data_IF_781115780830
#
_entry.id   IF_781115780830
#
_cell.length_a   1.000
_cell.length_b   1.000
_cell.length_c   1.000
_cell.angle_alpha   90.00
_cell.angle_beta   90.00
_cell.angle_gamma   90.00
#
_symmetry.space_group_name_H-M   'P 1'
#
loop_
_entity.id
_entity.type
_entity.pdbx_description
1 polymer ?
#
# COMPACT_ATOMS: atom_id res chain seq x y z
N UNK A 1 5.58 -2.06 -68.79
CA UNK A 1 4.94 -3.10 -68.11
C UNK A 1 4.43 -2.86 -66.50
N UNK A 2 3.23 -2.55 -66.98
CA UNK A 2 2.28 -1.76 -66.14
C UNK A 2 1.88 -2.97 -64.63
N UNK A 3 2.29 -2.30 -63.30
CA UNK A 3 1.66 -2.87 -62.20
C UNK A 3 0.13 -2.31 -61.85
N UNK A 4 -0.66 -3.57 -61.77
CA UNK A 4 -1.65 -3.19 -61.88
C UNK A 4 -2.55 -2.77 -60.29
N UNK A 5 -3.13 -2.01 -60.47
CA UNK A 5 -4.09 -0.94 -59.34
C UNK A 5 -4.25 -1.67 -58.46
N UNK A 6 -4.55 -3.27 -57.98
CA UNK A 6 -4.29 -3.87 -57.33
C UNK A 6 -3.61 -3.71 -56.11
N UNK A 7 -2.46 -4.11 -56.86
CA UNK A 7 -1.01 -4.27 -55.57
C UNK A 7 -0.57 -3.34 -55.13
N UNK A 8 -0.98 -1.72 -55.48
CA UNK A 8 -0.64 -0.70 -54.95
C UNK A 8 -1.69 -0.05 -53.67
N UNK A 9 -3.07 -0.67 -53.96
CA UNK A 9 -3.99 -0.57 -53.01
C UNK A 9 -3.32 -1.52 -51.87
N UNK A 10 -3.21 -2.91 -52.11
CA UNK A 10 -3.22 -3.61 -50.97
C UNK A 10 -1.31 -3.31 -49.84
N UNK A 11 -0.53 -3.20 -51.08
CA UNK A 11 0.65 -2.22 -49.95
C UNK A 11 0.49 -1.10 -49.26
N UNK A 12 -0.71 -0.52 -50.05
CA UNK A 12 -0.58 1.33 -49.35
C UNK A 12 -1.87 0.81 -47.98
N UNK A 13 -2.59 -0.26 -47.83
CA UNK A 13 -3.54 -0.61 -46.55
C UNK A 13 -2.22 -1.45 -45.47
N UNK A 14 -1.19 -2.18 -45.78
CA UNK A 14 -0.57 -2.43 -45.19
C UNK A 14 0.44 -1.68 -44.44
N UNK A 15 0.64 -0.77 -45.01
CA UNK A 15 1.49 0.43 -44.14
C UNK A 15 0.72 1.42 -43.60
N UNK A 16 -0.93 1.35 -43.72
CA UNK A 16 -1.87 2.27 -42.58
C UNK A 16 -1.74 1.43 -41.50
N UNK A 17 -1.97 -0.01 -41.74
CA UNK A 17 -2.17 -1.12 -40.72
C UNK A 17 -0.83 -0.95 -39.83
N UNK A 18 0.32 -1.22 -40.40
CA UNK A 18 1.48 -1.06 -39.58
C UNK A 18 1.50 0.52 -38.65
N UNK A 19 1.19 1.85 -39.42
CA UNK A 19 1.38 2.89 -39.07
C UNK A 19 0.34 3.30 -37.91
N UNK A 20 -0.68 2.62 -37.82
CA UNK A 20 -1.80 2.64 -36.61
C UNK A 20 -1.06 1.67 -35.33
N UNK A 21 -0.10 0.86 -35.29
CA UNK A 21 0.19 0.16 -33.88
C UNK A 21 1.21 0.78 -33.32
N UNK A 22 1.57 2.28 -33.99
CA UNK A 22 3.16 3.27 -33.39
C UNK A 22 2.60 3.90 -32.32
N UNK A 23 1.38 4.18 -32.06
CA UNK A 23 0.71 4.97 -31.02
C UNK A 23 -0.50 4.16 -30.18
N UNK A 24 -0.03 2.98 -29.74
CA UNK A 24 -1.14 2.50 -29.13
C UNK A 24 -0.31 1.65 -27.70
N UNK A 25 0.17 3.19 -26.89
CA UNK A 25 0.30 3.83 -25.64
C UNK A 25 -0.24 2.18 -24.81
N UNK A 26 0.31 1.36 -24.28
CA UNK A 26 -0.58 0.42 -23.31
C UNK A 26 -1.19 0.81 -22.41
N UNK A 27 -2.35 0.86 -21.98
CA UNK A 27 -2.81 1.43 -20.95
C UNK A 27 -2.76 0.75 -19.47
N UNK A 28 -2.24 0.18 -19.88
CA UNK A 28 -1.64 -0.55 -18.55
C UNK A 28 -0.18 -0.14 -17.83
N UNK A 29 0.01 1.10 -18.25
CA UNK A 29 1.81 1.72 -17.93
C UNK A 29 1.37 2.73 -17.26
N UNK A 30 -0.07 3.30 -16.70
CA UNK A 30 -0.34 3.90 -15.26
C UNK A 30 -0.30 3.37 -14.45
N UNK A 31 0.89 2.81 -13.98
CA UNK A 31 1.49 2.90 -12.45
C UNK A 31 0.84 1.58 -12.16
N UNK A 32 1.16 0.27 -12.81
CA UNK A 32 1.16 -0.69 -11.94
C UNK A 32 2.46 -0.96 -10.45
N UNK A 33 2.27 -0.34 -9.73
CA UNK A 33 2.81 -0.76 -8.41
C UNK A 33 3.50 -2.30 -8.44
N UNK A 34 4.22 -2.80 -8.88
CA UNK A 34 4.15 -3.75 -9.43
C UNK A 34 5.14 -4.03 -7.86
N UNK A 35 4.66 -5.27 -6.93
CA UNK A 35 5.49 -5.38 -6.20
C UNK A 35 6.53 -6.35 -6.06
N UNK A 36 7.73 -5.54 -5.94
CA UNK A 36 8.82 -6.21 -6.86
C UNK A 36 9.47 -6.44 -5.35
N UNK A 37 10.57 -7.48 -4.92
CA UNK A 37 11.48 -8.13 -4.05
C UNK A 37 12.34 -6.77 -3.93
N UNK A 38 12.48 -6.25 -4.64
CA UNK A 38 14.11 -5.87 -5.32
C UNK A 38 15.38 -5.75 -4.41
N UNK A 39 15.63 -4.79 -3.36
CA UNK A 39 16.72 -5.08 -2.75
C UNK A 39 15.89 -5.73 -1.33
N UNK A 40 14.71 -6.04 -0.74
CA UNK A 40 14.05 -6.62 0.02
C UNK A 40 14.65 -8.57 0.67
N UNK A 41 14.33 -8.44 1.81
CA UNK A 41 14.72 -9.74 2.61
C UNK A 41 13.11 -10.65 1.67
N UNK A 42 13.84 -12.37 1.90
CA UNK A 42 12.45 -13.06 1.14
C UNK A 42 11.21 -12.36 2.28
N UNK A 43 9.96 -12.56 1.49
CA UNK A 43 8.86 -12.31 1.69
C UNK A 43 8.59 -10.86 1.95
N UNK A 44 9.44 -9.96 1.65
CA UNK A 44 9.24 -7.95 1.70
C UNK A 44 9.17 -7.89 0.24
N UNK A 45 8.55 -6.53 0.15
CA UNK A 45 8.41 -5.96 -1.55
C UNK A 45 8.79 -4.49 -1.03
N UNK A 46 9.67 -4.24 -1.78
CA UNK A 46 10.47 -2.64 -2.08
C UNK A 46 9.31 -1.80 -2.57
N UNK A 47 9.88 -0.69 -2.14
CA UNK A 47 8.96 0.71 -2.75
C UNK A 47 9.73 1.60 -2.00
N UNK A 48 10.00 3.15 -2.85
CA UNK A 48 10.57 3.88 -2.64
C UNK A 48 11.53 3.75 -1.44
N UNK A 49 12.35 2.90 -2.08
CA UNK A 49 13.70 2.30 -0.86
C UNK A 49 13.79 2.06 0.47
N UNK A 50 12.40 1.65 0.77
CA UNK A 50 11.86 1.03 1.87
C UNK A 50 11.30 -0.74 1.83
N UNK A 51 11.13 -1.49 2.46
CA UNK A 51 10.73 -2.47 2.43
C UNK A 51 9.26 -2.58 3.35
N UNK A 52 8.52 -3.41 2.50
CA UNK A 52 6.78 -3.65 3.29
C UNK A 52 6.69 -5.21 3.15
N UNK A 53 5.92 -5.74 4.36
CA UNK A 53 5.44 -7.12 4.37
C UNK A 53 4.04 -7.50 5.10
N UNK A 54 2.80 -8.08 4.34
CA UNK A 54 1.73 -8.02 5.16
C UNK A 54 1.92 -9.38 5.66
N UNK A 55 1.27 -9.49 6.90
CA UNK A 55 1.26 -10.54 7.86
C UNK A 55 -0.22 -10.99 7.80
N UNK A 56 -0.48 -11.56 7.61
CA UNK A 56 -1.69 -12.38 7.55
C UNK A 56 -2.12 -13.28 8.97
N UNK A 57 -1.24 -13.50 10.01
CA UNK A 57 -1.60 -13.82 11.19
C UNK A 57 -2.03 -12.80 12.29
N UNK A 58 -3.27 -12.81 12.06
CA UNK A 58 -4.00 -11.51 13.47
C UNK A 58 -3.90 -11.48 14.97
N UNK A 59 -2.88 -10.38 14.89
CA UNK A 59 -2.56 -10.27 16.39
C UNK A 59 -3.00 -9.00 16.80
N UNK A 60 -2.91 -8.59 18.00
CA UNK A 60 -3.53 -7.36 18.77
C UNK A 60 -2.56 -6.40 18.71
N UNK A 61 -2.96 -5.07 18.18
CA UNK A 61 -1.79 -3.81 17.78
C UNK A 61 -0.39 -3.95 18.68
N UNK A 62 -0.35 -4.16 19.64
CA UNK A 62 0.41 -4.18 20.49
C UNK A 62 1.82 -5.61 20.39
N UNK A 63 1.10 -7.17 19.97
CA UNK A 63 1.79 -8.03 19.27
C UNK A 63 2.17 -8.25 17.85
N UNK A 64 1.44 -7.35 17.47
CA UNK A 64 2.01 -7.00 16.10
C UNK A 64 2.57 -5.95 15.80
N UNK A 65 3.42 -4.96 16.68
CA UNK A 65 4.28 -3.91 16.56
C UNK A 65 5.24 -4.89 16.96
N UNK A 66 5.77 -5.33 18.10
CA UNK A 66 6.56 -6.48 18.67
C UNK A 66 7.01 -7.49 17.83
N UNK A 67 6.21 -7.69 17.03
CA UNK A 67 6.77 -8.78 15.66
C UNK A 67 7.29 -7.69 14.64
N UNK A 68 6.84 -6.98 13.92
CA UNK A 68 7.37 -6.21 13.22
C UNK A 68 9.14 -5.80 13.89
N UNK A 69 8.73 -5.51 14.72
CA UNK A 69 10.43 -4.78 15.71
C UNK A 69 11.55 -5.99 16.03
N UNK A 70 10.84 -7.11 15.98
CA UNK A 70 12.02 -8.43 15.64
C UNK A 70 12.38 -8.80 14.41
N UNK A 71 11.85 -7.98 13.22
CA UNK A 71 12.44 -8.16 12.14
C UNK A 71 12.64 -6.76 11.74
N UNK A 72 13.45 -5.69 12.79
CA UNK A 72 13.80 -4.50 12.62
C UNK A 72 13.19 -3.74 11.52
N UNK A 73 11.77 -3.43 11.32
CA UNK A 73 10.59 -2.53 11.47
C UNK A 73 9.51 -2.34 12.43
N UNK A 74 8.63 -1.87 12.11
CA UNK A 74 7.69 -1.27 12.71
C UNK A 74 6.22 -1.60 12.19
N UNK A 75 5.44 -1.13 13.15
CA UNK A 75 3.73 -1.17 12.23
C UNK A 75 4.04 -0.18 11.18
N UNK A 76 3.32 -0.31 9.63
CA UNK A 76 3.32 0.59 8.55
C UNK A 76 2.84 2.16 8.92
N UNK A 77 4.03 2.79 9.17
CA UNK A 77 4.05 4.93 8.95
C UNK A 77 3.19 5.03 7.61
N UNK A 78 2.23 5.54 7.18
CA UNK A 78 2.03 6.32 5.79
C UNK A 78 2.10 8.10 5.80
N UNK A 79 2.71 8.51 4.93
CA UNK A 79 3.00 9.41 4.42
C UNK A 79 2.78 10.55 2.98
N UNK A 80 1.87 9.15 2.74
CA UNK A 80 1.34 9.73 1.02
C UNK A 80 0.26 9.18 1.07
N UNK A 81 -0.71 9.92 0.08
CA UNK A 81 -1.79 9.02 -0.73
C UNK A 81 -1.45 7.67 -1.60
N UNK A 82 0.20 7.91 -2.15
CA UNK A 82 0.88 7.01 -2.87
C UNK A 82 0.98 5.61 -1.77
N UNK A 83 2.21 5.99 -0.82
CA UNK A 83 2.56 4.87 0.11
C UNK A 83 0.84 4.55 0.91
N UNK A 84 -0.11 4.76 1.15
CA UNK A 84 -1.49 4.67 1.20
C UNK A 84 -2.09 3.55 0.40
N UNK A 85 -1.89 3.80 -1.17
CA UNK A 85 -2.41 3.11 -2.27
C UNK A 85 -1.30 1.99 -2.40
N UNK A 86 -0.43 2.32 -2.23
CA UNK A 86 0.45 0.78 -1.99
C UNK A 86 0.13 0.11 -0.89
N UNK A 87 -0.17 0.19 0.69
CA UNK A 87 -0.23 -0.79 1.46
C UNK A 87 -1.62 -0.98 1.43
N UNK A 88 -2.97 -0.72 0.52
CA UNK A 88 -4.30 -1.03 0.30
C UNK A 88 -3.60 -2.07 -1.01
N UNK A 89 -3.18 -1.77 -1.73
CA UNK A 89 -2.39 -2.46 -2.97
C UNK A 89 -1.69 -4.34 -2.10
N UNK A 90 -0.90 -4.05 -1.31
CA UNK A 90 -0.29 -5.00 -1.05
C UNK A 90 -0.89 -5.79 -0.05
N UNK A 91 -1.93 -5.40 1.11
CA UNK A 91 -3.02 -6.06 1.47
C UNK A 91 -3.84 -7.06 0.78
N UNK A 92 -4.42 -6.67 -0.58
CA UNK A 92 -5.22 -7.03 -1.56
C UNK A 92 -4.53 -8.06 -2.29
N UNK A 93 -3.42 -7.85 -2.51
CA UNK A 93 -2.63 -9.24 -3.12
C UNK A 93 -1.85 -10.06 -2.45
N UNK A 94 -2.10 -10.27 -0.72
CA UNK A 94 -2.21 -11.23 -0.10
C UNK A 94 -3.06 -11.72 0.92
N UNK A 95 -4.29 -10.91 0.80
CA UNK A 95 -5.20 -10.85 1.54
C UNK A 95 -6.59 -10.80 0.12
N UNK A 96 -7.56 -11.51 -0.27
CA UNK A 96 -8.40 -11.27 -1.07
C UNK A 96 -9.64 -10.79 -0.67
N UNK A 97 -10.18 -11.15 0.43
CA UNK A 97 -10.71 -10.81 1.67
C UNK A 97 -10.58 -8.90 2.16
N UNK A 98 -9.62 -8.52 2.22
CA UNK A 98 -8.88 -7.22 1.94
C UNK A 98 -9.63 -6.85 3.14
N UNK A 99 -9.29 -7.75 4.71
CA UNK A 99 -9.67 -7.44 5.82
C UNK A 99 -9.19 -6.13 6.50
N UNK A 100 -9.77 -5.36 7.46
CA UNK A 100 -9.57 -4.66 8.53
C UNK A 100 -8.05 -5.45 8.68
N UNK A 101 -6.96 -4.11 8.27
CA UNK A 101 -5.67 -4.16 8.89
C UNK A 101 -4.76 -2.99 9.37
N UNK A 102 -3.65 -3.87 10.36
CA UNK A 102 -3.45 -2.42 11.29
C UNK A 102 -2.23 -1.93 10.77
N UNK A 103 -2.14 -0.51 11.23
CA UNK A 103 -1.17 0.19 10.89
C UNK A 103 -0.58 0.89 12.18
N UNK A 104 0.71 1.59 11.92
CA UNK A 104 1.21 1.58 13.07
C UNK A 104 1.50 3.30 14.09
N UNK A 105 -0.35 3.91 13.73
CA UNK A 105 -0.43 4.82 14.74
C UNK A 105 -1.12 4.54 15.87
N UNK A 106 -0.98 5.26 16.86
CA UNK A 106 -1.65 5.06 18.12
C UNK A 106 -1.94 6.37 18.70
N UNK A 107 -2.64 6.76 19.41
CA UNK A 107 -2.89 8.11 20.35
C UNK A 107 -2.91 7.39 21.48
N UNK A 108 -2.80 6.06 22.12
CA UNK A 108 -2.70 5.10 23.52
C UNK A 108 -1.93 6.21 24.33
N UNK A 109 -0.86 6.48 24.35
CA UNK A 109 -0.28 7.58 25.33
C UNK A 109 -0.77 9.07 25.56
N UNK A 110 -1.73 9.52 24.84
CA UNK A 110 -2.63 10.77 25.36
C UNK A 110 -3.66 10.33 23.99
N UNK A 111 -5.36 10.65 24.24
CA UNK A 111 -6.34 10.79 23.57
C UNK A 111 -6.37 12.21 22.12
N UNK A 112 -6.40 11.73 21.33
CA UNK A 112 -5.96 12.49 20.22
C UNK A 112 -4.60 13.32 19.59
N UNK A 113 -3.87 12.54 20.86
CA UNK A 113 -2.12 12.79 20.37
C UNK A 113 -1.60 11.70 19.67
N UNK A 114 -2.25 11.28 18.45
CA UNK A 114 -1.55 10.08 17.68
C UNK A 114 -0.40 10.68 17.15
N UNK A 115 0.33 9.66 17.11
CA UNK A 115 2.14 9.07 17.24
C UNK A 115 2.05 7.60 15.95
N UNK A 116 3.16 7.70 15.41
CA UNK A 116 3.47 6.59 14.79
C UNK A 116 4.15 5.84 15.46
N UNK A 117 4.23 4.59 15.20
CA UNK A 117 5.24 3.73 16.61
C UNK A 117 6.64 3.37 16.33
N UNK A 118 6.79 3.87 14.94
CA UNK A 118 8.11 4.24 14.08
C UNK A 118 9.04 5.56 14.46
N UNK A 119 8.13 6.11 15.20
CA UNK A 119 8.50 7.89 16.03
C UNK A 119 8.70 8.52 14.85
N UNK A 120 8.00 8.82 13.73
CA UNK A 120 7.83 9.21 12.99
C UNK A 120 7.18 10.69 12.60
N UNK A 121 6.83 11.74 11.98
CA UNK A 121 5.78 12.44 12.38
C UNK A 121 4.49 12.36 11.59
N UNK A 122 3.49 12.79 11.99
CA UNK A 122 2.13 12.84 11.15
C UNK A 122 2.28 14.35 10.51
N UNK A 123 2.18 13.70 9.25
CA UNK A 123 2.33 14.64 7.84
C UNK A 123 1.34 14.28 7.17
N UNK A 124 0.90 12.98 7.21
CA UNK A 124 -0.50 12.71 6.17
C UNK A 124 -1.41 12.03 7.14
N UNK A 125 -2.74 11.30 6.61
CA UNK A 125 -3.93 11.27 7.13
C UNK A 125 -5.00 10.67 6.36
N UNK A 126 -5.19 9.27 6.49
CA UNK A 126 -6.48 9.47 5.37
C UNK A 126 -7.66 8.56 6.10
N UNK A 127 -7.95 9.10 7.22
CA UNK A 127 -9.21 9.26 7.92
C UNK A 127 -10.40 8.81 7.05
N UNK A 128 -11.69 7.78 7.90
CA UNK A 128 -12.53 7.84 7.14
C UNK A 128 -13.63 8.87 7.60
N UNK A 129 -14.92 8.85 6.83
CA UNK A 129 -15.70 10.17 7.26
C UNK A 129 -16.01 9.84 8.44
N UNK A 130 -15.52 11.12 9.27
CA UNK A 130 -15.86 11.06 11.06
C UNK A 130 -15.35 10.31 11.85
N UNK A 131 -13.98 9.88 11.56
CA UNK A 131 -12.89 9.04 11.99
C UNK A 131 -11.64 10.37 12.04
N UNK A 132 -10.83 9.78 13.30
CA UNK A 132 -10.97 9.35 14.67
C UNK A 132 -12.15 9.99 15.38
N UNK A 133 -13.53 8.96 16.08
CA UNK A 133 -14.40 9.14 16.36
C UNK A 133 -14.51 8.50 18.08
N UNK A 134 -13.34 7.55 18.23
CA UNK A 134 -12.42 7.27 19.52
C UNK A 134 -14.33 6.81 20.61
N UNK A 135 -15.09 6.02 19.64
CA UNK A 135 -15.90 5.12 20.38
C UNK A 135 -16.53 4.42 21.19
N UNK A 136 -16.87 4.68 22.35
CA UNK A 136 -17.29 4.72 23.49
C UNK A 136 -16.07 4.89 24.67
N UNK A 137 -14.82 5.93 24.42
CA UNK A 137 -13.88 5.76 24.93
C UNK A 137 -12.77 4.97 24.84
N UNK A 138 -12.21 4.18 23.95
CA UNK A 138 -11.10 2.93 24.02
C UNK A 138 -11.12 2.76 22.52
N UNK A 139 -11.17 3.59 21.82
CA UNK A 139 -10.49 3.49 20.50
C UNK A 139 -9.10 4.18 20.50
N UNK A 140 -7.97 3.61 20.41
CA UNK A 140 -6.94 4.00 20.49
C UNK A 140 -5.66 3.73 19.67
N UNK A 141 -6.19 2.67 18.33
CA UNK A 141 -5.22 1.95 17.53
C UNK A 141 -5.48 2.17 16.35
N UNK A 142 -5.07 2.74 15.25
CA UNK A 142 -5.38 2.47 13.94
C UNK A 142 -5.43 1.24 13.38
N UNK A 143 -6.80 1.41 12.32
CA UNK A 143 -6.34 0.06 10.90
C UNK A 143 -7.02 0.63 9.81
N UNK A 144 -6.03 -0.03 8.85
CA UNK A 144 -6.66 0.83 7.51
C UNK A 144 -7.83 0.17 6.64
N UNK A 145 -8.02 -0.19 5.52
CA UNK A 145 -8.78 -0.94 4.77
C UNK A 145 -10.37 -1.04 5.33
N UNK A 146 -10.77 -0.31 6.32
CA UNK A 146 -12.25 -0.55 6.67
C UNK A 146 -13.40 -0.21 6.03
N UNK A 147 -14.39 -0.76 5.37
CA UNK A 147 -15.74 -0.69 4.65
C UNK A 147 -15.17 -0.11 3.19
N UNK A 148 -16.42 0.54 2.97
CA UNK A 148 -16.15 1.50 1.33
C UNK A 148 -14.91 1.88 1.08
N UNK A 149 -14.64 2.92 1.14
CA UNK A 149 -12.87 3.74 0.75
C UNK A 149 -12.09 3.36 0.83
N UNK A 150 -12.23 2.16 2.10
CA UNK A 150 -10.69 1.69 2.84
C UNK A 150 -10.01 2.64 3.50
N UNK A 151 -10.16 3.68 3.91
CA UNK A 151 -9.82 4.34 4.94
C UNK A 151 -9.66 4.04 6.60
N UNK A 152 -9.08 4.63 6.98
CA UNK A 152 -8.62 4.40 8.22
C UNK A 152 -9.09 4.79 9.43
N UNK A 153 -9.92 3.72 10.23
CA UNK A 153 -11.01 3.73 11.56
C UNK A 153 -10.08 3.16 12.26
N UNK A 154 -10.18 4.39 13.10
CA UNK A 154 -9.48 3.99 14.84
C UNK A 154 -10.40 2.87 15.56
N UNK A 155 -10.20 1.97 15.96
CA UNK A 155 -10.92 0.90 17.43
C UNK A 155 -9.57 0.65 18.58
N UNK A 156 -10.48 -0.36 19.31
CA UNK A 156 -9.89 -0.99 20.32
C UNK A 156 -8.65 -1.73 20.29
N UNK A 157 -7.47 -1.29 20.51
CA UNK A 157 -6.12 -1.77 20.58
C UNK A 157 -6.51 -3.63 20.41
N UNK A 158 -6.89 -4.05 22.09
CA UNK A 158 -7.11 -5.33 21.99
C UNK A 158 -7.50 -6.40 20.71
N UNK A 159 -8.48 -5.35 19.61
CA UNK A 159 -9.02 -6.61 18.49
C UNK A 159 -7.43 -7.28 18.00
N UNK A 160 -8.19 -8.03 16.73
CA UNK A 160 -6.75 -9.10 16.72
C UNK A 160 -6.98 -8.74 14.90
N UNK A 161 -5.90 -8.34 14.55
CA UNK A 161 -6.03 -8.18 12.68
C UNK A 161 -4.91 -8.21 12.46
N UNK A 162 -4.90 -8.66 11.01
CA UNK A 162 -3.32 -8.80 10.00
C UNK A 162 -3.23 -7.38 10.31
N UNK A 163 -1.53 -7.41 9.66
CA UNK A 163 -0.92 -6.19 9.83
C UNK A 163 -0.02 -5.95 8.46
N UNK A 164 0.35 -4.78 8.44
CA UNK A 164 1.60 -4.33 7.82
C UNK A 164 2.79 -4.11 8.58
N UNK A 165 4.06 -4.56 8.21
CA UNK A 165 5.34 -4.28 8.63
C UNK A 165 6.13 -3.34 7.30
N UNK A 166 6.57 -2.32 8.22
CA UNK A 166 7.71 -1.48 7.41
C UNK A 166 8.92 -0.88 7.79
N UNK A 167 9.97 -1.41 6.65
CA UNK A 167 11.34 -1.80 7.18
C UNK A 167 11.85 -0.06 7.87
N UNK A 168 12.42 -0.19 8.70
CA UNK A 168 13.58 0.92 8.63
C UNK A 168 14.12 1.89 7.93
N UNK A 169 14.73 3.09 7.92
CA UNK A 169 15.45 3.60 6.59
C UNK A 169 16.45 3.26 6.50
N UNK A 170 17.14 2.91 5.77
CA UNK A 170 18.81 2.20 5.47
C UNK A 170 19.23 3.58 6.06
N UNK A 171 20.28 3.24 6.90
CA UNK A 171 20.62 4.52 7.71
C UNK A 171 20.71 4.84 8.82
N UNK A 172 20.06 4.67 9.44
CA UNK A 172 19.11 4.97 10.64
C UNK A 172 19.80 4.09 11.86
N UNK A 173 21.13 3.98 11.87
CA UNK A 173 21.66 3.43 13.66
C UNK A 173 21.36 4.29 14.33
N UNK A 174 20.43 4.35 15.61
CA UNK A 174 20.64 4.92 17.04
C UNK A 174 21.64 4.60 17.23
#
# INVERSE_FOLDING_TARGET
MAIPLSFTIFTMLVLILLGLALTAVDPSDEQELKLLRGNCPMFWYNYGGRCYKYVATPMTWGDAELHCVSQNANLVSVHSLTEDNLVKMLIRNFDPAEASTWIGLSDAQKEGGWLWSDGTKIDFRAWAAKQPDNWKGYEHCASTNNWGKKEWNDVRCSIVYPFVCKSHKPGVTA
#
